data_IF_424106439148
#
_entry.id   IF_424106439148
#
_cell.length_a   1.000
_cell.length_b   1.000
_cell.length_c   1.000
_cell.angle_alpha   90.00
_cell.angle_beta   90.00
_cell.angle_gamma   90.00
#
_symmetry.space_group_name_H-M   'P 1'
#
loop_
_entity.id
_entity.type
_entity.pdbx_description
1 polymer ?
#
# COMPACT_ATOMS: atom_id res chain seq x y z
N UNK A 1 -23.02 6.84 -5.46
CA UNK A 1 -21.26 7.30 -6.12
C UNK A 1 -20.53 6.12 -4.96
N UNK A 2 -20.66 6.37 -3.71
CA UNK A 2 -19.95 5.58 -2.93
C UNK A 2 -19.92 4.36 -2.83
N UNK A 3 -20.98 3.37 -3.30
CA UNK A 3 -20.90 2.02 -3.42
C UNK A 3 -20.33 1.72 -4.48
N UNK A 4 -19.91 2.38 -6.24
CA UNK A 4 -18.88 2.26 -7.65
C UNK A 4 -17.57 1.88 -6.68
N UNK A 5 -17.16 3.44 -5.68
CA UNK A 5 -15.94 3.40 -5.90
C UNK A 5 -15.28 2.36 -4.73
N UNK A 6 -16.47 1.72 -3.67
CA UNK A 6 -15.87 0.41 -2.77
C UNK A 6 -15.64 -0.47 -3.72
N UNK A 7 -16.84 -0.68 -4.58
CA UNK A 7 -16.86 -2.16 -5.92
C UNK A 7 -15.70 -1.98 -6.46
N UNK A 8 -14.82 -0.64 -7.11
CA UNK A 8 -13.75 -0.81 -7.70
C UNK A 8 -12.45 -0.89 -6.93
N UNK A 9 -12.56 -0.49 -5.77
CA UNK A 9 -11.36 -0.47 -4.69
C UNK A 9 -11.30 -2.09 -4.79
N UNK A 10 -12.36 -2.83 -4.05
CA UNK A 10 -12.63 -4.23 -3.95
C UNK A 10 -12.07 -4.90 -5.13
N UNK A 11 -12.42 -4.47 -5.66
CA UNK A 11 -12.35 -5.81 -7.42
C UNK A 11 -11.02 -5.33 -8.00
N UNK A 12 -10.50 -4.39 -7.56
CA UNK A 12 -9.21 -4.05 -8.02
C UNK A 12 -7.63 -4.83 -7.01
N UNK A 13 -8.02 -4.65 -5.95
CA UNK A 13 -7.95 -5.63 -4.92
C UNK A 13 -7.74 -7.16 -4.66
N UNK A 14 -8.78 -7.09 -4.73
CA UNK A 14 -9.16 -8.77 -5.36
C UNK A 14 -8.11 -9.44 -6.22
N UNK A 15 -7.68 -8.33 -7.67
CA UNK A 15 -7.33 -8.78 -8.41
C UNK A 15 -6.01 -8.56 -8.32
N UNK A 16 -5.54 -7.66 -7.77
CA UNK A 16 -3.80 -7.72 -7.18
C UNK A 16 -3.42 -8.51 -6.44
N UNK A 17 -4.52 -8.89 -5.57
CA UNK A 17 -4.02 -10.27 -4.75
C UNK A 17 -4.48 -11.61 -5.28
N UNK A 18 -4.99 -11.87 -6.24
CA UNK A 18 -5.29 -12.85 -7.12
C UNK A 18 -4.04 -13.06 -8.10
N UNK A 19 -3.41 -12.48 -8.60
CA UNK A 19 -2.36 -11.87 -9.54
C UNK A 19 -1.17 -12.17 -9.11
N UNK A 20 -0.79 -11.67 -7.64
CA UNK A 20 0.41 -11.81 -6.63
C UNK A 20 0.52 -13.48 -6.19
N UNK A 21 -0.63 -13.55 -6.12
CA UNK A 21 -0.62 -15.57 -5.42
C UNK A 21 -0.61 -16.37 -6.33
N UNK A 22 -1.21 -16.46 -7.33
CA UNK A 22 -1.95 -17.38 -8.65
C UNK A 22 -0.67 -17.12 -9.35
N UNK A 23 -0.20 -16.29 -9.95
CA UNK A 23 0.48 -15.96 -10.54
C UNK A 23 2.19 -16.16 -11.02
N UNK A 24 2.53 -16.93 -12.09
CA UNK A 24 4.55 -17.04 -12.45
C UNK A 24 4.94 -15.81 -11.84
N UNK A 25 4.60 -14.70 -12.45
CA UNK A 25 5.07 -13.59 -12.24
C UNK A 25 4.78 -12.55 -10.61
N UNK A 26 3.63 -13.16 -9.78
CA UNK A 26 3.50 -12.94 -8.48
C UNK A 26 4.65 -13.70 -8.00
N UNK A 27 4.78 -14.81 -8.45
CA UNK A 27 6.23 -15.72 -7.38
C UNK A 27 7.45 -15.06 -7.59
N UNK A 28 7.76 -14.72 -9.05
CA UNK A 28 8.54 -14.28 -9.21
C UNK A 28 8.95 -12.89 -8.45
N UNK A 29 8.00 -11.96 -8.62
CA UNK A 29 8.11 -11.04 -7.80
C UNK A 29 8.24 -10.86 -6.68
N UNK A 30 8.01 -12.06 -5.37
CA UNK A 30 8.05 -12.34 -4.16
C UNK A 30 9.72 -13.41 -4.21
N UNK A 31 10.34 -13.46 -4.98
CA UNK A 31 11.47 -14.10 -5.49
C UNK A 31 12.41 -12.85 -5.08
N UNK A 32 12.25 -12.28 -6.38
CA UNK A 32 13.54 -11.12 -6.16
C UNK A 32 13.45 -10.11 -4.86
N UNK A 33 12.26 -9.80 -4.40
CA UNK A 33 11.86 -9.19 -3.13
C UNK A 33 12.76 -9.66 -1.88
N UNK A 34 12.78 -10.75 -1.50
CA UNK A 34 13.51 -11.64 -0.66
C UNK A 34 15.14 -11.48 -1.13
N UNK A 35 15.34 -12.49 -2.62
CA UNK A 35 17.19 -12.11 -2.69
C UNK A 35 17.14 -12.17 -4.03
N UNK A 36 17.74 -10.99 -4.56
CA UNK A 36 18.04 -10.79 -5.87
C UNK A 36 18.78 -11.29 -6.45
N UNK A 37 19.73 -12.01 -5.73
CA UNK A 37 20.84 -12.94 -6.21
C UNK A 37 20.50 -14.28 -6.35
N UNK A 38 19.56 -14.96 -5.29
CA UNK A 38 19.22 -15.98 -5.53
C UNK A 38 18.20 -16.47 -6.68
N UNK A 39 17.53 -14.98 -7.07
CA UNK A 39 16.51 -15.55 -7.85
C UNK A 39 16.94 -15.43 -9.30
N UNK A 40 18.27 -14.59 -9.58
CA UNK A 40 18.88 -14.34 -10.59
C UNK A 40 19.02 -16.59 -10.71
N UNK A 41 19.80 -16.98 -10.21
CA UNK A 41 20.31 -18.18 -10.15
C UNK A 41 19.60 -19.07 -10.24
N UNK A 42 18.11 -19.18 -10.29
CA UNK A 42 16.86 -19.70 -10.23
C UNK A 42 16.44 -18.97 -12.09
N UNK A 43 16.92 -18.88 -12.54
CA UNK A 43 16.38 -17.98 -14.26
C UNK A 43 15.58 -16.40 -14.17
N UNK A 44 15.45 -16.34 -13.42
CA UNK A 44 14.48 -15.40 -12.95
C UNK A 44 15.19 -14.03 -13.63
N UNK A 45 14.70 -13.20 -14.23
CA UNK A 45 14.84 -11.72 -14.98
C UNK A 45 14.89 -10.78 -14.24
N UNK A 46 15.52 -10.07 -13.38
CA UNK A 46 15.38 -9.13 -12.30
C UNK A 46 14.58 -7.95 -12.92
N UNK A 47 15.24 -7.37 -13.97
CA UNK A 47 14.93 -6.42 -14.23
C UNK A 47 13.96 -6.27 -14.97
N UNK A 48 13.33 -7.27 -16.06
CA UNK A 48 11.70 -7.53 -16.18
C UNK A 48 10.59 -7.68 -15.04
N UNK A 49 11.17 -8.42 -14.11
CA UNK A 49 10.58 -8.29 -12.68
C UNK A 49 10.03 -7.43 -12.10
N UNK A 50 10.93 -6.30 -12.23
CA UNK A 50 10.75 -5.33 -11.56
C UNK A 50 10.35 -4.27 -12.27
N UNK A 51 10.38 -3.84 -13.88
CA UNK A 51 9.87 -3.17 -14.42
C UNK A 51 8.39 -3.39 -14.62
N UNK A 52 7.90 -4.51 -14.59
CA UNK A 52 6.50 -5.28 -14.78
C UNK A 52 6.02 -4.97 -13.25
N UNK A 53 6.58 -4.71 -12.13
CA UNK A 53 6.15 -4.37 -10.53
C UNK A 53 5.80 -3.49 -10.64
N UNK A 54 6.91 -2.09 -11.31
CA UNK A 54 6.41 -0.66 -11.24
C UNK A 54 5.47 -0.26 -12.30
N UNK A 55 5.25 -1.18 -13.35
CA UNK A 55 4.52 -1.34 -14.06
C UNK A 55 2.74 -0.97 -13.41
N UNK A 56 2.77 -2.26 -13.07
CA UNK A 56 1.57 -2.72 -12.01
C UNK A 56 1.37 -1.28 -11.52
N UNK A 57 1.78 -0.93 -10.27
CA UNK A 57 1.95 -0.30 -9.19
C UNK A 57 1.01 1.09 -9.82
N UNK A 58 2.60 1.28 -11.36
CA UNK A 58 1.78 2.97 -11.87
C UNK A 58 0.31 3.15 -12.25
N UNK A 59 -0.27 1.57 -13.00
CA UNK A 59 -1.41 1.39 -13.16
C UNK A 59 -2.25 1.33 -12.23
N UNK A 60 -2.21 0.77 -10.85
CA UNK A 60 -2.83 0.91 -9.71
C UNK A 60 -2.87 2.51 -9.07
N UNK A 61 -1.82 3.43 -9.26
CA UNK A 61 -1.72 4.91 -9.19
C UNK A 61 -2.55 5.42 -9.57
N UNK A 62 -2.91 5.12 -11.31
CA UNK A 62 -3.43 5.86 -12.02
C UNK A 62 -5.08 5.65 -11.69
N UNK A 63 -5.49 4.42 -11.19
CA UNK A 63 -6.79 4.15 -11.48
C UNK A 63 -7.12 5.12 -9.96
N UNK A 64 -6.46 5.06 -8.79
CA UNK A 64 -6.37 5.24 -7.63
C UNK A 64 -6.81 7.61 -7.48
N UNK A 65 -6.15 7.85 -8.50
CA UNK A 65 -6.19 9.13 -9.33
C UNK A 65 -7.18 9.70 -9.66
N UNK A 66 -8.03 8.34 -10.32
CA UNK A 66 -9.02 9.05 -11.28
C UNK A 66 -10.12 8.41 -10.25
N UNK A 67 -10.21 7.63 -9.41
CA UNK A 67 -11.32 7.61 -8.24
C UNK A 67 -11.77 8.79 -7.54
N UNK A 68 -9.84 8.99 -6.78
CA UNK A 68 -9.83 10.69 -5.86
C UNK A 68 -10.50 11.62 -6.82
N UNK A 69 -9.91 11.99 -7.94
CA UNK A 69 -10.25 13.03 -8.78
C UNK A 69 -12.31 12.76 -8.92
N UNK A 70 -12.43 11.78 -8.62
CA UNK A 70 -14.43 11.88 -9.13
C UNK A 70 -15.02 12.14 -7.72
N UNK A 71 -14.57 12.06 -6.69
CA UNK A 71 -14.63 12.23 -5.38
C UNK A 71 -14.62 13.49 -4.97
N UNK A 72 -13.34 14.23 -5.05
CA UNK A 72 -13.11 15.67 -4.83
C UNK A 72 -12.85 16.65 -6.40
N UNK A 73 -13.68 17.57 -6.14
CA UNK A 73 -13.73 18.63 -6.87
C UNK A 73 -12.81 19.13 -7.40
N UNK A 74 -12.02 19.37 -6.33
CA UNK A 74 -10.72 20.18 -6.18
C UNK A 74 -9.41 19.48 -6.06
N UNK A 75 -8.60 19.54 -7.78
CA UNK A 75 -7.40 18.97 -7.76
C UNK A 75 -6.29 20.11 -7.79
N UNK A 76 -5.35 20.26 -6.66
CA UNK A 76 -4.31 20.65 -6.92
C UNK A 76 -2.57 20.05 -7.10
N UNK A 77 -2.38 20.47 -7.77
CA UNK A 77 -0.60 19.81 -8.51
C UNK A 77 -0.20 18.94 -6.95
N UNK A 78 -0.13 19.63 -6.12
CA UNK A 78 0.64 18.74 -4.83
C UNK A 78 -0.40 17.81 -3.77
N UNK A 79 -1.44 17.06 -4.20
CA UNK A 79 -2.14 16.35 -3.37
C UNK A 79 -1.93 15.02 -3.80
N UNK A 80 -1.24 14.20 -4.88
CA UNK A 80 -0.19 13.17 -5.25
C UNK A 80 0.60 12.98 -4.15
N UNK A 81 1.10 14.14 -3.66
CA UNK A 81 2.48 13.88 -2.40
C UNK A 81 1.80 13.30 -1.46
N UNK A 82 0.34 14.06 -1.10
CA UNK A 82 0.25 13.73 0.67
C UNK A 82 -0.17 12.61 0.49
N UNK A 83 -1.31 12.22 -0.92
CA UNK A 83 -1.73 10.64 -1.05
C UNK A 83 -0.18 9.78 -1.13
N UNK A 84 0.95 10.07 -1.29
CA UNK A 84 1.67 9.28 -1.19
C UNK A 84 2.48 8.92 -0.03
N UNK A 85 2.87 9.90 0.80
CA UNK A 85 2.92 9.83 2.18
C UNK A 85 1.70 8.76 2.72
N UNK A 86 0.60 9.55 2.45
CA UNK A 86 -0.58 8.43 3.57
C UNK A 86 -0.51 7.02 2.77
N UNK A 87 -0.42 6.93 1.57
CA UNK A 87 -0.14 5.10 1.16
C UNK A 87 0.76 4.75 1.92
N UNK A 88 2.53 5.62 2.26
CA UNK A 88 3.34 5.04 2.37
C UNK A 88 2.67 4.55 4.13
N UNK A 89 2.24 5.25 4.67
CA UNK A 89 2.19 5.17 6.30
C UNK A 89 1.02 3.55 6.19
N UNK A 90 0.34 3.64 5.46
CA UNK A 90 -0.95 2.79 5.62
C UNK A 90 0.21 1.05 4.93
N UNK A 91 1.11 1.06 4.02
CA UNK A 91 2.22 0.11 3.92
C UNK A 91 3.12 0.15 4.99
N UNK A 92 3.25 0.88 5.68
CA UNK A 92 4.16 0.68 6.70
C UNK A 92 3.55 0.27 8.01
N UNK A 93 2.55 0.80 8.23
CA UNK A 93 1.39 -0.12 9.19
C UNK A 93 0.87 -1.44 8.95
N UNK A 94 0.77 -1.38 7.50
CA UNK A 94 0.20 -3.13 7.19
C UNK A 94 1.54 -3.82 7.44
N UNK A 95 2.51 -3.79 7.34
CA UNK A 95 4.14 -4.45 7.50
C UNK A 95 4.56 -4.62 6.51
N UNK A 96 5.84 -3.67 5.55
CA UNK A 96 6.45 -3.95 4.76
C UNK A 96 6.62 -5.55 4.11
N UNK A 97 6.16 -5.36 2.82
CA UNK A 97 5.77 -7.21 2.19
C UNK A 97 5.28 -8.01 2.40
N UNK A 98 4.01 -7.36 3.09
CA UNK A 98 2.63 -7.78 2.87
C UNK A 98 1.56 -6.76 2.30
N UNK A 99 1.30 -7.40 1.38
CA UNK A 99 0.17 -6.95 0.26
C UNK A 99 -1.43 -6.97 0.78
N UNK A 100 -1.92 -8.06 2.00
CA UNK A 100 -2.90 -7.69 2.35
C UNK A 100 -2.57 -6.95 3.99
N UNK A 101 -1.59 -7.42 4.27
CA UNK A 101 -1.01 -6.51 5.90
C UNK A 101 -1.55 -4.66 5.16
N UNK A 102 -0.32 -4.20 4.27
CA UNK A 102 -0.80 -2.88 3.55
C UNK A 102 -2.60 -2.33 3.33
N UNK A 103 -2.86 -3.40 2.92
CA UNK A 103 -4.62 -3.14 2.36
C UNK A 103 -5.45 -2.68 4.16
N UNK A 104 -5.20 -3.98 4.95
CA UNK A 104 -5.73 -3.32 6.27
C UNK A 104 -5.19 -2.40 6.71
N UNK A 105 -4.16 -1.74 6.52
CA UNK A 105 -3.32 -0.31 7.75
C UNK A 105 -4.09 0.42 6.77
N UNK A 106 -4.04 0.85 5.14
CA UNK A 106 -5.04 1.25 4.57
C UNK A 106 -6.67 1.19 4.80
N UNK A 107 -7.14 0.30 5.61
CA UNK A 107 -8.62 0.57 5.78
C UNK A 107 -8.44 1.45 7.30
N UNK A 108 -7.74 0.82 8.07
CA UNK A 108 -7.00 1.34 9.72
C UNK A 108 -7.26 2.90 9.30
N UNK A 109 -6.54 3.00 8.90
CA UNK A 109 -6.19 4.87 8.73
C UNK A 109 -7.36 5.49 7.57
N UNK A 110 -8.09 5.15 7.08
CA UNK A 110 -9.09 5.66 6.64
C UNK A 110 -10.46 6.04 7.45
N UNK A 111 -10.57 4.69 8.66
CA UNK A 111 -11.78 4.73 9.70
C UNK A 111 -11.02 5.79 10.66
N UNK A 112 -9.68 5.44 11.02
CA UNK A 112 -9.09 7.03 11.77
C UNK A 112 -8.96 8.11 11.68
N UNK A 113 -8.83 8.03 10.25
CA UNK A 113 -8.91 10.08 9.39
C UNK A 113 -10.45 10.04 9.71
N UNK A 114 -11.50 9.15 9.08
CA UNK A 114 -12.61 9.44 9.20
C UNK A 114 -13.18 10.07 10.56
N UNK A 115 -12.79 9.35 11.88
CA UNK A 115 -13.34 9.93 13.09
C UNK A 115 -12.44 10.95 13.37
N UNK A 116 -11.63 11.47 12.84
CA UNK A 116 -10.77 12.27 13.57
C UNK A 116 -11.35 13.46 12.82
N UNK A 117 -11.62 13.89 11.41
CA UNK A 117 -12.41 14.76 10.72
C UNK A 117 -14.20 14.61 11.93
N UNK A 118 -14.68 13.67 11.83
CA UNK A 118 -15.73 13.50 12.59
C UNK A 118 -16.01 14.42 13.94
N UNK A 119 -14.81 14.23 14.72
CA UNK A 119 -15.15 14.26 16.44
C UNK A 119 -14.19 15.43 16.49
N UNK A 120 -12.86 15.55 16.08
CA UNK A 120 -11.67 17.14 16.07
C UNK A 120 -11.81 18.00 15.58
N UNK A 121 -10.91 17.75 14.21
CA UNK A 121 -11.18 18.61 12.74
C UNK A 121 -10.61 18.06 11.95
N UNK A 122 -10.75 18.77 10.79
CA UNK A 122 -10.23 18.07 9.72
C UNK A 122 -8.51 18.42 9.77
N UNK A 123 -8.19 19.93 10.77
CA UNK A 123 -6.68 20.41 10.24
C UNK A 123 -6.27 19.48 11.20
N UNK A 124 -6.27 18.64 12.26
CA UNK A 124 -5.88 17.68 13.19
C UNK A 124 -5.75 16.22 12.76
N UNK A 125 -6.40 15.97 11.63
CA UNK A 125 -6.26 14.48 10.96
C UNK A 125 -5.16 13.89 10.30
N UNK A 126 -3.83 15.05 9.96
CA UNK A 126 -2.66 14.62 9.30
C UNK A 126 -1.98 14.41 10.39
N UNK A 127 -1.96 15.25 11.54
CA UNK A 127 -1.39 14.78 12.47
C UNK A 127 -1.64 13.84 13.83
N UNK A 128 -2.94 13.08 13.39
CA UNK A 128 -3.34 11.93 13.75
C UNK A 128 -2.70 10.63 13.06
N UNK A 129 -2.86 11.10 11.83
CA UNK A 129 -2.23 9.94 11.09
C UNK A 129 -1.26 9.58 11.55
N UNK A 130 -0.15 10.68 11.53
CA UNK A 130 1.53 10.75 11.37
C UNK A 130 1.63 9.59 13.13
N UNK A 131 0.96 10.49 13.85
CA UNK A 131 0.75 9.87 15.58
C UNK A 131 0.97 8.34 15.43
N UNK A 132 -0.22 7.94 14.72
CA UNK A 132 -0.73 6.22 14.42
C UNK A 132 1.08 5.59 14.02
N UNK A 133 1.33 6.57 13.09
CA UNK A 133 2.23 5.91 12.63
C UNK A 133 3.88 5.43 13.57
N UNK A 134 3.77 6.70 14.46
CA UNK A 134 4.76 6.80 15.31
C UNK A 134 4.69 6.24 16.46
N UNK A 135 3.69 5.42 16.64
CA UNK A 135 2.92 4.92 17.92
C UNK A 135 3.32 3.49 17.07
N UNK A 136 2.94 3.10 16.02
CA UNK A 136 2.84 1.41 15.70
C UNK A 136 4.61 1.43 15.14
N UNK A 137 5.25 2.13 14.87
CA UNK A 137 6.86 1.85 14.65
C UNK A 137 7.46 1.72 16.21
N UNK A 138 6.71 2.34 16.70
CA UNK A 138 7.36 2.45 19.17
C UNK A 138 7.18 0.68 18.97
N UNK A 139 6.04 0.56 18.94
CA UNK A 139 5.71 -0.78 19.45
C UNK A 139 5.63 -1.59 18.52
N UNK A 140 5.57 -1.86 17.45
CA UNK A 140 6.08 -2.56 16.11
C UNK A 140 7.04 -2.73 15.06
N UNK A 141 7.76 -2.42 15.09
CA UNK A 141 9.09 -1.86 13.87
C UNK A 141 8.57 -2.75 12.47
N UNK A 142 8.31 -3.88 12.76
CA UNK A 142 7.43 -4.37 11.36
C UNK A 142 6.40 -4.83 11.09
N UNK A 143 5.97 -3.75 11.64
CA UNK A 143 3.85 -3.49 11.02
C UNK A 143 2.97 -4.48 11.52
N UNK A 144 2.11 -4.46 11.69
CA UNK A 144 0.55 -5.43 12.03
C UNK A 144 1.03 -6.65 11.63
N UNK A 145 1.66 -6.96 10.56
CA UNK A 145 1.94 -8.07 9.14
C UNK A 145 2.96 -8.51 9.34
N UNK A 146 3.95 -7.92 9.23
CA UNK A 146 5.24 -7.67 9.02
C UNK A 146 6.05 -8.96 9.72
N UNK A 147 6.88 -9.82 8.72
CA UNK A 147 7.24 -10.94 8.99
C UNK A 147 8.88 -10.56 10.18
N UNK A 148 9.16 -10.86 10.83
CA UNK A 148 9.84 -10.96 11.87
C UNK A 148 11.15 -11.80 10.82
N UNK A 149 12.23 -11.19 9.51
CA UNK A 149 12.60 -11.80 9.14
C UNK A 149 14.37 -11.83 10.44
N UNK A 150 14.22 -12.79 10.90
CA UNK A 150 16.04 -13.06 11.41
C UNK A 150 16.78 -13.24 10.85
N UNK A 151 17.50 -12.05 10.61
CA UNK A 151 18.99 -11.95 9.82
C UNK A 151 19.65 -13.43 10.55
N UNK A 152 19.88 -14.46 9.54
CA UNK A 152 20.90 -15.91 10.43
C UNK A 152 21.89 -15.24 9.61
N UNK A 153 23.17 -14.40 10.84
CA UNK A 153 24.50 -14.39 10.54
C UNK A 153 24.90 -15.42 10.04
#
# INVERSE_FOLDING_TARGET
EMCIRDRVTAVCTAVLLFFINKTKLGKAMRAVSEDQGAAQLMGINVNTTVSLTFAIGSGLGAIAGVIYGCAYSLITPYIGLMLGIKAFIAAVLGGIGSVPGAMVGGLMLGVAESLTIAYISSDFSDAVVFGILILVLLVKPAGLFGKNVREKV
#
